data_IF_134616384301
#
_entry.id   IF_134616384301
#
_cell.length_a   1.000
_cell.length_b   1.000
_cell.length_c   1.000
_cell.angle_alpha   90.00
_cell.angle_beta   90.00
_cell.angle_gamma   90.00
#
_symmetry.space_group_name_H-M   'P 1'
#
loop_
_entity.id
_entity.type
_entity.pdbx_description
1 polymer ?
#
# COMPACT_ATOMS: atom_id res chain seq x y z
N UNK A 1 22.14 27.50 8.25
CA UNK A 1 23.36 26.26 7.62
C UNK A 1 21.84 27.32 6.02
N UNK A 2 22.46 28.17 5.38
CA UNK A 2 21.27 28.41 4.15
C UNK A 2 21.38 27.54 2.85
N UNK A 3 20.33 26.52 2.55
CA UNK A 3 20.27 25.98 1.95
C UNK A 3 20.39 26.82 0.45
N UNK A 4 21.33 26.53 -0.19
CA UNK A 4 21.69 27.28 -1.22
C UNK A 4 20.89 26.18 -3.21
N UNK A 5 20.36 26.62 -3.32
CA UNK A 5 19.70 26.40 -4.55
C UNK A 5 20.66 25.86 -5.31
N UNK A 6 21.28 24.26 -5.29
CA UNK A 6 22.08 23.70 -6.04
C UNK A 6 21.23 22.78 -7.44
N UNK A 7 21.42 23.17 -8.27
CA UNK A 7 20.75 22.44 -9.41
C UNK A 7 21.09 21.06 -9.43
N UNK A 8 20.27 20.30 -9.34
CA UNK A 8 20.10 18.36 -9.66
C UNK A 8 21.15 18.36 -10.83
N UNK A 9 22.56 18.00 -10.32
CA UNK A 9 23.45 17.57 -11.85
C UNK A 9 23.41 16.30 -12.75
N UNK A 10 22.11 15.65 -12.22
CA UNK A 10 21.82 14.31 -12.87
C UNK A 10 20.14 14.41 -13.76
N UNK A 11 19.74 15.69 -14.70
CA UNK A 11 19.08 15.83 -15.26
C UNK A 11 19.89 15.01 -16.58
N UNK A 12 19.77 14.37 -17.69
CA UNK A 12 20.38 13.36 -18.92
C UNK A 12 20.01 15.10 -19.84
N UNK A 13 20.99 15.71 -20.58
CA UNK A 13 20.76 15.89 -21.49
C UNK A 13 19.77 16.16 -22.57
N UNK A 14 18.83 16.87 -22.05
CA UNK A 14 17.57 16.60 -23.48
C UNK A 14 16.23 17.05 -22.58
N UNK A 15 16.24 17.41 -21.09
CA UNK A 15 14.93 17.18 -20.33
C UNK A 15 14.97 19.35 -20.60
N UNK A 16 14.21 19.21 -21.29
CA UNK A 16 13.62 20.72 -21.43
C UNK A 16 13.33 21.36 -20.00
N UNK A 17 14.09 22.25 -19.56
CA UNK A 17 13.67 22.85 -18.25
C UNK A 17 12.14 24.14 -18.14
N UNK A 18 11.60 23.76 -18.99
CA UNK A 18 10.18 24.14 -18.30
C UNK A 18 9.25 23.39 -17.79
N UNK A 19 8.96 23.74 -16.40
CA UNK A 19 8.44 23.11 -15.34
C UNK A 19 7.03 22.57 -15.89
N UNK A 20 6.57 21.67 -16.72
CA UNK A 20 5.15 21.73 -17.23
C UNK A 20 4.39 21.92 -16.40
N UNK A 21 3.59 22.73 -16.28
CA UNK A 21 2.52 22.88 -15.47
C UNK A 21 1.17 21.49 -15.72
N UNK A 22 1.59 20.84 -15.00
CA UNK A 22 0.52 19.86 -14.61
C UNK A 22 -1.04 20.47 -14.03
N UNK A 23 -2.09 19.42 -14.38
CA UNK A 23 -3.22 19.45 -13.16
C UNK A 23 -2.89 18.63 -12.17
N UNK A 24 -3.53 19.32 -10.97
CA UNK A 24 -3.62 18.71 -9.92
C UNK A 24 -4.36 17.64 -9.79
N UNK A 25 -3.87 16.51 -8.86
CA UNK A 25 -4.76 15.47 -8.55
C UNK A 25 -5.64 15.66 -8.10
N UNK A 26 -7.12 14.53 -9.09
CA UNK A 26 -8.39 15.12 -8.78
C UNK A 26 -9.04 13.76 -8.17
N UNK A 27 -8.04 12.80 -7.37
CA UNK A 27 -8.45 11.65 -6.49
C UNK A 27 -9.04 12.72 -5.26
N UNK A 28 -8.53 13.47 -4.53
CA UNK A 28 -8.88 14.14 -3.54
C UNK A 28 -10.41 15.35 -3.91
N UNK A 29 -10.45 15.52 -5.12
CA UNK A 29 -11.91 16.14 -5.46
C UNK A 29 -13.02 15.64 -5.99
N UNK A 30 -13.17 14.13 -5.96
CA UNK A 30 -13.82 13.15 -6.11
C UNK A 30 -14.30 12.81 -5.05
N UNK A 31 -15.85 12.01 -4.98
CA UNK A 31 -16.63 11.53 -4.13
C UNK A 31 -16.11 10.09 -3.51
N UNK A 32 -16.01 9.85 -2.47
CA UNK A 32 -15.62 8.65 -2.38
C UNK A 32 -15.78 7.09 -3.32
N UNK A 33 -17.13 7.24 -3.61
CA UNK A 33 -17.53 5.85 -4.66
C UNK A 33 -16.72 6.16 -5.95
N UNK A 34 -16.29 7.00 -6.21
CA UNK A 34 -15.74 7.35 -7.61
C UNK A 34 -14.02 7.35 -7.84
N UNK A 35 -13.71 7.10 -6.08
CA UNK A 35 -12.15 7.15 -6.22
C UNK A 35 -12.21 4.82 -5.81
N UNK A 36 -13.39 4.98 -5.09
CA UNK A 36 -13.68 3.38 -4.81
C UNK A 36 -13.35 2.25 -6.49
N UNK A 37 -14.28 3.15 -7.21
CA UNK A 37 -14.67 2.43 -8.77
C UNK A 37 -13.84 3.02 -9.36
N UNK A 38 -12.32 3.87 -8.89
CA UNK A 38 -11.51 4.46 -10.14
C UNK A 38 -12.17 5.18 -11.07
N UNK A 39 -13.16 5.89 -11.72
CA UNK A 39 -13.65 6.63 -12.59
C UNK A 39 -13.27 7.49 -12.76
N UNK A 40 -12.20 8.28 -11.81
CA UNK A 40 -11.72 9.57 -12.57
C UNK A 40 -10.37 9.20 -13.24
N UNK A 41 -9.96 7.92 -13.58
CA UNK A 41 -9.45 7.38 -14.63
C UNK A 41 -9.83 7.20 -16.11
N UNK A 42 -11.23 7.21 -15.76
CA UNK A 42 -11.54 7.03 -17.25
C UNK A 42 -11.32 7.85 -18.45
N UNK A 43 -11.50 9.04 -18.17
CA UNK A 43 -10.54 9.85 -19.50
C UNK A 43 -9.17 9.57 -20.05
N UNK A 44 -8.54 8.47 -18.81
CA UNK A 44 -7.22 8.23 -19.85
C UNK A 44 -7.22 7.00 -20.37
N UNK A 45 -7.96 6.12 -19.63
CA UNK A 45 -8.58 4.56 -20.37
C UNK A 45 -9.33 4.58 -21.76
N UNK A 46 -9.94 5.65 -21.49
CA UNK A 46 -10.50 5.73 -23.01
C UNK A 46 -10.38 6.67 -23.74
N UNK A 47 -9.08 7.18 -23.77
CA UNK A 47 -8.77 8.20 -24.92
C UNK A 47 -8.03 7.79 -26.04
N UNK A 48 -8.39 8.49 -26.80
CA UNK A 48 -7.40 7.89 -28.45
C UNK A 48 -6.58 8.16 -28.80
N UNK A 49 -6.02 9.18 -28.15
CA UNK A 49 -4.40 9.62 -28.04
C UNK A 49 -3.46 9.22 -27.55
N UNK A 50 -2.49 8.97 -27.92
CA UNK A 50 -1.83 8.60 -26.93
C UNK A 50 -0.70 9.62 -25.60
N UNK A 51 -0.80 8.66 -24.31
CA UNK A 51 -0.83 9.85 -23.11
C UNK A 51 1.02 10.62 -23.07
N UNK A 52 0.43 12.44 -22.85
CA UNK A 52 2.12 12.47 -23.45
C UNK A 52 2.10 13.10 -21.73
N UNK A 53 3.75 13.36 -21.05
CA UNK A 53 3.81 14.12 -20.35
C UNK A 53 3.36 15.26 -19.44
N UNK A 54 2.62 15.75 -20.49
CA UNK A 54 1.29 16.96 -19.53
C UNK A 54 0.21 16.52 -19.40
N UNK A 55 -0.27 14.98 -19.64
CA UNK A 55 -1.35 14.58 -19.42
C UNK A 55 -1.32 14.04 -18.06
N UNK A 56 0.06 13.88 -17.47
CA UNK A 56 0.41 13.23 -16.14
C UNK A 56 0.07 14.15 -14.86
N UNK A 57 -1.05 14.02 -13.93
CA UNK A 57 -1.46 14.78 -13.04
C UNK A 57 -0.52 15.21 -12.00
N UNK A 58 -0.23 15.95 -11.12
CA UNK A 58 0.78 16.17 -9.77
C UNK A 58 0.29 15.19 -8.83
N UNK A 59 1.43 14.62 -8.20
CA UNK A 59 1.55 13.65 -6.86
C UNK A 59 0.71 14.23 -5.68
N UNK A 60 0.08 13.56 -5.14
CA UNK A 60 -0.34 14.22 -3.88
C UNK A 60 0.80 14.57 -2.38
N UNK A 61 0.25 15.60 -1.87
CA UNK A 61 1.69 16.04 -1.24
C UNK A 61 1.47 14.96 -0.71
N UNK A 62 0.70 14.05 0.08
CA UNK A 62 1.50 12.62 0.96
C UNK A 62 2.27 11.77 0.40
N UNK A 63 2.16 11.46 -0.62
CA UNK A 63 3.10 10.69 -1.71
C UNK A 63 4.27 11.50 -2.40
N UNK A 64 4.36 12.72 -2.15
CA UNK A 64 5.79 13.19 -2.31
C UNK A 64 7.24 12.63 -1.74
N UNK A 65 8.18 12.56 -2.55
CA UNK A 65 9.33 11.85 -1.95
C UNK A 65 10.51 12.70 -0.99
N UNK A 66 9.81 14.32 -1.07
CA UNK A 66 10.98 15.27 -0.07
C UNK A 66 10.13 14.95 1.29
N UNK A 67 9.28 14.80 1.51
CA UNK A 67 8.12 14.39 2.59
C UNK A 67 8.83 13.59 3.44
N UNK A 68 8.49 12.26 2.52
CA UNK A 68 8.79 10.96 2.69
C UNK A 68 10.45 10.77 3.32
N UNK A 69 11.24 10.70 2.54
CA UNK A 69 12.39 11.17 2.65
C UNK A 69 12.87 11.97 4.49
N UNK A 70 12.46 12.92 4.51
CA UNK A 70 12.77 13.79 5.41
C UNK A 70 12.24 13.19 6.65
N UNK A 71 10.90 12.82 6.75
CA UNK A 71 10.43 11.66 7.97
C UNK A 71 11.31 10.47 8.52
N UNK A 72 11.47 9.46 6.86
CA UNK A 72 12.28 8.27 6.85
C UNK A 72 13.62 8.79 7.85
N UNK A 73 14.40 9.75 7.14
CA UNK A 73 15.98 10.60 7.61
C UNK A 73 15.95 10.79 9.01
N UNK A 74 15.10 11.67 9.43
CA UNK A 74 14.61 11.85 10.90
C UNK A 74 14.13 10.84 12.05
N UNK A 75 13.59 10.21 11.51
CA UNK A 75 13.15 8.42 12.27
C UNK A 75 15.14 7.60 12.37
N UNK A 76 15.50 7.49 11.46
CA UNK A 76 16.55 6.94 11.06
C UNK A 76 17.74 7.78 12.07
N UNK A 77 18.19 8.90 12.11
CA UNK A 77 18.55 9.63 13.09
C UNK A 77 18.41 9.14 14.52
N UNK A 78 17.00 8.92 14.64
CA UNK A 78 16.86 9.03 16.21
C UNK A 78 17.65 8.09 16.23
N UNK A 79 16.86 6.81 15.66
CA UNK A 79 17.28 5.60 15.98
C UNK A 79 18.90 4.67 15.80
N UNK A 80 19.50 5.67 15.11
CA UNK A 80 21.28 5.95 15.38
C UNK A 80 21.86 6.48 16.19
N UNK A 81 21.07 7.37 16.64
CA UNK A 81 21.70 8.41 17.77
C UNK A 81 21.50 7.23 19.15
N UNK A 82 19.84 6.76 19.67
CA UNK A 82 20.05 5.96 20.28
C UNK A 82 20.80 4.75 20.06
N UNK A 83 21.18 4.04 19.48
CA UNK A 83 22.31 3.46 19.32
C UNK A 83 23.69 3.47 19.49
N UNK A 84 24.22 4.47 19.05
CA UNK A 84 25.51 5.63 19.35
C UNK A 84 25.70 5.49 20.76
N UNK A 85 24.05 6.16 21.97
CA UNK A 85 24.53 5.92 23.20
C UNK A 85 24.62 4.37 24.07
N UNK A 86 23.74 3.89 23.51
CA UNK A 86 23.57 2.46 23.72
C UNK A 86 25.00 1.58 23.86
N UNK A 87 25.58 2.04 23.03
CA UNK A 87 27.13 0.86 22.44
C UNK A 87 27.84 1.74 23.15
N UNK A 88 27.88 3.43 23.40
CA UNK A 88 28.95 3.87 24.46
C UNK A 88 29.23 3.66 25.95
N UNK A 89 27.45 3.45 26.28
CA UNK A 89 27.25 3.26 27.56
C UNK A 89 28.08 1.71 27.20
N UNK A 90 27.79 0.66 26.36
CA UNK A 90 28.18 -0.89 26.60
C UNK A 90 29.68 -0.97 26.50
N UNK A 91 30.19 -0.22 26.26
CA UNK A 91 32.01 0.06 25.75
C UNK A 91 32.54 0.55 27.20
N UNK A 92 31.63 1.28 28.24
CA UNK A 92 32.58 1.90 29.11
C UNK A 92 32.61 1.23 30.16
N UNK A 93 31.00 0.07 30.25
CA UNK A 93 31.01 -0.84 31.44
C UNK A 93 31.89 -2.07 30.83
N UNK A 94 32.44 -2.59 30.12
CA UNK A 94 33.32 -3.28 29.54
C UNK A 94 34.67 -3.36 29.78
N UNK A 95 34.63 -1.95 29.77
CA UNK A 95 35.98 -1.64 30.32
C UNK A 95 36.37 -1.68 31.69
N UNK A 96 35.24 -1.06 32.09
CA UNK A 96 35.39 -1.16 33.80
C UNK A 96 35.17 -2.34 34.41
N UNK A 97 34.68 -3.52 33.69
CA UNK A 97 34.04 -4.13 34.29
C UNK A 97 34.52 -5.82 32.92
N UNK A 98 35.51 -6.40 33.01
CA UNK A 98 35.65 -7.32 31.70
C UNK A 98 34.80 -8.75 31.75
N UNK A 99 34.32 -8.78 33.34
CA UNK A 99 33.30 -10.44 33.26
C UNK A 99 32.02 -9.95 33.40
N UNK A 100 31.62 -8.24 33.11
CA UNK A 100 29.84 -8.26 32.69
C UNK A 100 29.60 -8.91 32.05
N UNK A 101 28.50 -9.99 31.74
CA UNK A 101 27.59 -10.43 30.82
C UNK A 101 26.34 -9.77 30.23
N UNK A 102 27.07 -8.32 30.09
CA UNK A 102 25.91 -7.44 29.31
C UNK A 102 25.55 -7.70 28.05
N UNK A 103 24.60 -7.93 27.60
CA UNK A 103 24.28 -8.33 25.89
C UNK A 103 24.93 -6.88 25.14
N UNK A 104 25.38 -7.57 24.10
CA UNK A 104 25.69 -6.06 23.01
C UNK A 104 23.85 -5.21 22.77
N UNK A 105 24.09 -3.86 22.63
CA UNK A 105 22.76 -3.40 21.63
C UNK A 105 22.66 -3.85 20.22
N UNK A 106 21.49 -4.45 20.09
CA UNK A 106 21.00 -4.90 18.42
C UNK A 106 21.16 -3.54 17.62
N UNK A 107 21.82 -3.80 16.59
CA UNK A 107 22.06 -3.20 15.42
C UNK A 107 20.33 -2.18 15.10
N UNK A 108 20.45 -0.78 14.91
CA UNK A 108 19.11 -0.11 14.32
C UNK A 108 18.80 -0.94 12.64
N UNK A 109 17.74 -1.38 12.93
CA UNK A 109 17.18 -2.06 11.47
C UNK A 109 16.78 -0.86 10.55
N UNK A 110 17.00 -0.58 9.47
CA UNK A 110 17.13 0.08 8.34
C UNK A 110 15.22 0.04 7.93
N UNK A 111 14.90 -1.27 7.95
CA UNK A 111 13.30 -1.85 7.14
C UNK A 111 12.75 -1.39 8.41
N UNK A 112 13.27 -1.60 9.54
CA UNK A 112 12.08 -1.25 10.91
C UNK A 112 11.75 0.19 10.36
N UNK A 113 12.64 0.91 10.56
CA UNK A 113 12.61 2.73 10.70
C UNK A 113 12.15 2.98 9.27
N UNK A 114 11.21 2.12 7.94
CA UNK A 114 10.71 2.31 7.34
C UNK A 114 9.45 2.15 7.17
N UNK A 115 9.16 0.84 7.87
CA UNK A 115 7.84 0.54 8.21
C UNK A 115 7.11 1.22 9.17
N UNK A 116 8.04 1.79 10.02
CA UNK A 116 7.01 2.70 11.38
C UNK A 116 6.68 4.15 11.40
N UNK A 117 8.27 4.58 9.92
CA UNK A 117 8.30 6.15 9.94
C UNK A 117 6.82 6.32 8.66
N UNK A 118 7.35 5.08 7.65
CA UNK A 118 6.21 5.46 6.71
C UNK A 118 5.04 4.31 6.33
N UNK A 119 4.75 3.89 7.50
CA UNK A 119 3.65 3.05 7.84
C UNK A 119 2.52 3.83 8.08
N UNK A 120 1.26 4.22 7.50
CA UNK A 120 0.63 4.69 8.36
C UNK A 120 -1.01 3.95 8.64
N UNK A 121 -1.52 4.44 9.47
CA UNK A 121 -3.09 3.53 9.01
C UNK A 121 -3.66 3.24 8.31
N UNK A 122 -3.36 3.25 6.73
CA UNK A 122 -3.45 2.77 5.52
C UNK A 122 -3.11 1.53 5.51
N UNK A 123 -1.99 1.15 5.99
CA UNK A 123 -1.37 0.22 5.76
C UNK A 123 -2.09 -0.72 6.38
N UNK A 124 -2.43 -0.85 7.61
CA UNK A 124 -2.91 -1.62 8.54
C UNK A 124 -4.71 -2.15 7.55
N UNK A 125 -5.01 -1.13 7.53
CA UNK A 125 -6.36 -1.01 6.48
C UNK A 125 -6.10 -1.87 5.12
N UNK A 126 -4.34 -1.63 4.53
CA UNK A 126 -4.94 -2.21 3.12
C UNK A 126 -4.87 -4.05 3.54
N UNK A 127 -3.98 -4.51 5.16
CA UNK A 127 -3.99 -5.85 5.22
C UNK A 127 -5.45 -6.32 5.76
N UNK A 128 -5.83 -5.40 6.68
CA UNK A 128 -7.09 -5.93 6.52
C UNK A 128 -8.50 -6.24 5.78
N UNK A 129 -7.99 -5.21 4.79
CA UNK A 129 -8.78 -5.69 3.03
C UNK A 129 -8.30 -6.77 2.92
N UNK A 130 -7.31 -7.34 2.64
CA UNK A 130 -6.72 -8.36 2.11
C UNK A 130 -7.45 -9.59 2.91
N UNK A 131 -7.25 -9.51 3.89
CA UNK A 131 -7.49 -10.86 4.63
C UNK A 131 -9.12 -10.75 4.28
N UNK A 132 -9.97 -10.20 4.54
CA UNK A 132 -11.35 -10.15 4.14
C UNK A 132 -11.45 -10.82 2.66
N UNK A 133 -10.58 -9.99 2.25
CA UNK A 133 -11.40 -10.37 0.29
C UNK A 133 -10.47 -12.36 0.49
N UNK A 134 -9.54 -12.42 1.17
CA UNK A 134 -9.16 -13.89 1.56
C UNK A 134 -9.84 -14.74 2.06
N UNK A 135 -10.78 -14.51 2.73
CA UNK A 135 -11.80 -15.20 3.71
C UNK A 135 -12.97 -15.02 2.89
N UNK A 136 -13.34 -14.37 2.14
CA UNK A 136 -14.45 -14.47 0.91
C UNK A 136 -13.98 -15.30 -0.29
N UNK A 137 -12.75 -15.24 -0.59
CA UNK A 137 -12.20 -16.41 -2.11
C UNK A 137 -12.47 -17.41 -1.11
N UNK A 138 -12.40 -18.14 -0.20
CA UNK A 138 -12.30 -19.08 0.19
C UNK A 138 -13.56 -19.69 0.73
N UNK A 139 -14.47 -18.84 1.05
CA UNK A 139 -15.88 -19.07 1.47
C UNK A 139 -16.56 -19.60 0.41
N UNK A 140 -16.45 -18.94 -1.31
CA UNK A 140 -16.89 -18.87 -2.37
C UNK A 140 -17.28 -20.43 -2.68
N UNK A 141 -16.36 -21.39 -2.86
CA UNK A 141 -16.31 -22.58 -2.94
C UNK A 141 -17.21 -23.57 -2.51
N UNK A 142 -17.41 -23.28 -1.20
CA UNK A 142 -17.68 -23.59 -0.30
C UNK A 142 -19.26 -23.54 -0.62
N UNK A 143 -19.95 -22.38 -0.39
CA UNK A 143 -20.85 -21.78 -0.80
C UNK A 143 -21.48 -22.04 -2.09
N UNK A 144 -20.84 -22.18 -2.99
CA UNK A 144 -21.19 -23.19 -4.49
C UNK A 144 -21.25 -24.66 -4.53
N UNK A 145 -20.70 -25.17 -3.73
CA UNK A 145 -20.85 -26.65 -2.94
C UNK A 145 -22.16 -26.77 -2.48
N UNK A 146 -22.35 -26.16 -1.47
CA UNK A 146 -24.41 -26.23 -0.98
C UNK A 146 -24.72 -25.36 -1.97
N UNK A 147 -24.56 -24.18 -2.95
CA UNK A 147 -26.11 -24.41 -3.77
C UNK A 147 -25.97 -25.53 -4.54
N UNK A 148 -25.32 -26.17 -5.55
CA UNK A 148 -25.54 -27.27 -6.03
C UNK A 148 -26.08 -28.59 -5.20
N UNK A 149 -25.62 -28.78 -4.14
CA UNK A 149 -26.62 -29.84 -3.39
C UNK A 149 -28.11 -29.18 -3.02
N UNK A 150 -28.26 -28.02 -2.83
CA UNK A 150 -29.82 -27.51 -3.01
C UNK A 150 -30.35 -28.04 -4.30
N UNK A 151 -29.61 -27.56 -5.60
CA UNK A 151 -30.20 -27.81 -6.57
C UNK A 151 -30.76 -28.92 -7.38
N UNK A 152 -29.49 -29.98 -6.64
CA UNK A 152 -29.64 -31.28 -7.00
C UNK A 152 -30.99 -32.28 -6.15
N UNK A 153 -31.04 -31.52 -4.95
CA UNK A 153 -31.97 -31.99 -3.92
C UNK A 153 -33.37 -32.02 -4.81
N UNK A 154 -33.68 -30.32 -5.58
CA UNK A 154 -34.83 -29.67 -5.82
C UNK A 154 -34.86 -31.10 -7.05
N UNK A 155 -34.19 -30.84 -7.48
CA UNK A 155 -34.41 -31.86 -8.96
C UNK A 155 -34.93 -33.41 -8.85
N UNK A 156 -34.24 -33.82 -8.25
CA UNK A 156 -35.06 -35.02 -7.60
C UNK A 156 -36.15 -34.91 -6.88
N UNK A 157 -36.89 -33.96 -6.15
CA UNK A 157 -37.94 -33.61 -5.54
C UNK A 157 -39.09 -33.58 -6.96
N UNK A 158 -38.79 -32.95 -7.27
CA UNK A 158 -39.28 -32.46 -9.17
C UNK A 158 -39.67 -33.87 -9.89
N UNK A 159 -38.80 -35.15 -9.84
CA UNK A 159 -38.91 -36.33 -10.15
C UNK A 159 -39.48 -37.13 -9.84
N UNK A 160 -39.66 -36.97 -7.94
CA UNK A 160 -40.82 -37.72 -7.35
C UNK A 160 -41.72 -37.62 -6.91
N UNK A 161 -42.26 -36.35 -7.43
CA UNK A 161 -43.26 -35.99 -7.23
C UNK A 161 -44.03 -35.18 -6.19
N UNK A 162 -42.73 -34.72 -5.21
CA UNK A 162 -42.76 -34.20 -3.93
C UNK A 162 -43.10 -32.60 -3.93
N UNK A 163 -43.47 -32.09 -2.94
CA UNK A 163 -43.38 -30.53 -2.85
C UNK A 163 -42.41 -30.11 -2.75
N UNK A 164 -41.96 -29.42 -3.81
CA UNK A 164 -40.71 -28.69 -4.40
C UNK A 164 -40.12 -27.71 -3.39
N UNK A 165 -39.09 -27.97 -3.04
CA UNK A 165 -38.30 -26.81 -1.95
C UNK A 165 -38.24 -25.79 -2.66
N UNK A 166 -38.54 -24.66 -1.89
CA UNK A 166 -38.40 -23.41 -2.76
C UNK A 166 -37.03 -23.01 -2.86
N UNK A 167 -36.90 -22.52 -4.24
CA UNK A 167 -35.17 -22.11 -4.80
C UNK A 167 -34.77 -21.35 -3.36
N UNK A 168 -33.20 -21.19 -3.45
CA UNK A 168 -32.33 -20.56 -2.41
C UNK A 168 -31.79 -19.51 -3.17
N UNK A 169 -32.57 -18.48 -3.39
CA UNK A 169 -32.84 -17.12 -3.89
C UNK A 169 -31.48 -16.90 -2.81
N UNK A 170 -32.06 -16.77 -1.72
CA UNK A 170 -30.67 -16.09 -1.39
C UNK A 170 -29.07 -16.73 -0.94
N UNK A 171 -29.05 -18.42 -1.05
CA UNK A 171 -27.59 -18.51 -1.37
C UNK A 171 -26.92 -18.11 -3.11
N UNK A 172 -27.77 -17.86 -3.99
CA UNK A 172 -27.81 -17.56 -5.33
C UNK A 172 -27.12 -16.06 -5.13
N UNK A 173 -28.25 -15.02 -4.53
CA UNK A 173 -27.70 -13.44 -4.25
C UNK A 173 -26.39 -13.68 -3.32
N UNK A 174 -26.14 -13.86 -2.57
CA UNK A 174 -25.05 -14.09 -1.68
C UNK A 174 -23.88 -14.17 -2.63
N UNK A 175 -24.00 -15.58 -3.45
CA UNK A 175 -23.32 -15.60 -4.50
C UNK A 175 -22.93 -15.06 -5.71
N UNK A 176 -23.91 -13.84 -5.94
CA UNK A 176 -23.72 -12.90 -6.86
C UNK A 176 -22.78 -11.19 -6.31
N UNK A 177 -22.87 -11.26 -4.81
CA UNK A 177 -22.52 -10.31 -4.41
C UNK A 177 -20.97 -10.61 -3.53
N UNK A 178 -20.88 -11.59 -3.50
CA UNK A 178 -19.39 -12.22 -2.64
C UNK A 178 -18.45 -11.79 -3.98
N UNK A 179 -18.48 -12.46 -5.22
CA UNK A 179 -17.08 -11.75 -6.15
C UNK A 179 -16.99 -9.91 -6.09
N UNK A 180 -18.30 -9.51 -6.23
CA UNK A 180 -18.19 -8.32 -6.64
C UNK A 180 -17.17 -7.25 -5.01
N UNK A 181 -18.14 -7.94 -3.62
CA UNK A 181 -17.62 -7.62 -2.55
C UNK A 181 -15.79 -7.84 -2.13
N UNK A 182 -15.26 -9.23 -2.75
CA UNK A 182 -13.72 -9.52 -3.44
C UNK A 182 -13.14 -8.72 -3.67
N UNK A 183 -14.13 -8.38 -4.98
CA UNK A 183 -13.14 -7.60 -5.77
C UNK A 183 -12.78 -5.85 -5.31
N UNK A 184 -13.77 -5.36 -4.74
CA UNK A 184 -13.50 -4.27 -3.89
C UNK A 184 -12.74 -4.04 -2.74
N UNK A 185 -12.65 -5.01 -1.59
CA UNK A 185 -11.64 -4.66 -0.73
C UNK A 185 -10.50 -5.64 -1.42
N UNK A 186 -9.88 -6.13 -2.00
CA UNK A 186 -8.98 -7.07 -3.29
C UNK A 186 -8.32 -5.62 -4.13
N UNK A 187 -9.02 -5.17 -4.53
CA UNK A 187 -8.77 -3.69 -5.46
C UNK A 187 -8.14 -2.33 -4.15
N UNK A 188 -8.89 -2.13 -3.61
CA UNK A 188 -8.64 -0.94 -1.84
C UNK A 188 -7.42 -1.73 -1.64
N UNK A 189 -7.14 -2.93 -0.95
CA UNK A 189 -5.95 -3.56 -0.19
C UNK A 189 -4.76 -3.29 -1.25
N UNK A 190 -4.99 -3.73 -2.46
CA UNK A 190 -3.94 -3.14 -3.51
C UNK A 190 -3.67 -1.77 -3.64
N UNK A 191 -4.31 -1.14 -3.38
CA UNK A 191 -4.32 0.03 -4.00
C UNK A 191 -3.28 1.06 -2.98
N UNK A 192 -4.08 0.77 -1.19
CA UNK A 192 -2.67 1.17 -0.24
C UNK A 192 -1.32 0.30 0.05
N UNK A 193 -1.44 -0.55 -0.67
CA UNK A 193 -0.07 -1.50 -0.66
C UNK A 193 0.79 -0.91 -1.71
N UNK A 194 0.44 -0.69 -2.86
CA UNK A 194 1.57 -0.24 -3.99
C UNK A 194 1.61 1.56 -4.00
N UNK A 195 0.68 2.34 -3.17
CA UNK A 195 1.21 3.66 -2.53
C UNK A 195 2.53 3.76 -1.71
N UNK A 196 1.92 2.50 -0.56
CA UNK A 196 3.09 2.17 0.51
C UNK A 196 4.33 1.91 -0.18
N UNK A 197 4.33 0.92 -1.01
CA UNK A 197 5.87 0.43 -1.77
C UNK A 197 6.00 1.45 -2.85
N UNK A 198 5.16 2.38 -3.05
CA UNK A 198 5.65 3.11 -4.15
C UNK A 198 6.69 4.66 -2.93
N UNK A 199 5.91 4.87 -1.86
CA UNK A 199 6.78 5.82 -1.17
C UNK A 199 8.13 5.31 0.28
N UNK A 200 8.26 3.61 0.25
CA UNK A 200 8.99 2.77 0.59
C UNK A 200 10.24 3.24 -0.99
N UNK A 201 10.31 2.89 -1.71
CA UNK A 201 10.90 3.00 -2.64
C UNK A 201 11.64 4.78 -2.98
N UNK A 202 10.80 5.44 -2.99
CA UNK A 202 11.00 6.82 -3.06
C UNK A 202 11.94 7.22 -2.20
N UNK A 203 11.57 7.13 -1.14
CA UNK A 203 11.91 7.22 0.27
C UNK A 203 13.61 6.71 0.22
N UNK A 204 13.90 5.25 0.28
CA UNK A 204 14.54 4.61 -0.39
C UNK A 204 15.98 5.37 -1.39
N UNK A 205 15.07 5.84 -2.38
CA UNK A 205 16.31 6.04 -3.12
C UNK A 205 17.21 7.61 -2.46
N UNK A 206 16.00 8.37 -1.98
CA UNK A 206 16.52 9.34 -1.65
C UNK A 206 17.44 9.35 -0.17
N UNK A 207 17.33 8.46 0.31
CA UNK A 207 19.06 8.01 1.42
C UNK A 207 19.89 7.17 0.75
N UNK A 208 19.93 6.89 -0.25
CA UNK A 208 20.97 6.47 -0.81
C UNK A 208 21.95 7.87 -1.72
N UNK A 209 20.78 8.60 -2.29
CA UNK A 209 21.78 9.55 -2.71
C UNK A 209 22.39 10.39 -1.58
N UNK A 210 21.85 11.06 -0.91
CA UNK A 210 22.08 12.24 0.27
C UNK A 210 23.27 11.23 1.25
N UNK A 211 23.46 9.72 1.29
CA UNK A 211 24.34 9.08 1.70
C UNK A 211 25.77 9.09 0.58
N UNK A 212 25.53 9.19 -0.28
CA UNK A 212 26.69 9.05 -1.39
C UNK A 212 27.31 10.71 -1.88
N UNK A 213 26.64 11.35 -1.33
CA UNK A 213 26.95 13.15 -1.90
C UNK A 213 27.77 13.59 -0.46
#
# INVERSE_FOLDING_TARGET
MTCVHEQSIFLPEGLDSQEIKREPNKEDQHPFICNLFYIFFLPFVCRIRPVTKEDIYQVAKEDRTEENAMKVSAGWDKSVKKYIKEIQHYISIKETDSKSTIKEPDKPSLMNTLIFQLGDFKLVLAVVFMLVACGISLAQPYLMEKMLEIVDERQEAEESGEQEPGFPYVSGLILIICPFANSIFTSLGMRYAIHFVARVRASLACLIFDSTI
#
